data_IF_236075148251
#
_entry.id   IF_236075148251
#
_cell.length_a   1.000
_cell.length_b   1.000
_cell.length_c   1.000
_cell.angle_alpha   90.00
_cell.angle_beta   90.00
_cell.angle_gamma   90.00
#
_symmetry.space_group_name_H-M   'P 1'
#
loop_
_entity.id
_entity.type
_entity.pdbx_description
1 polymer ?
#
# COMPACT_ATOMS: atom_id res chain seq x y z
N UNK A 1 6.68 -72.12 -26.76
CA UNK A 1 5.95 -73.17 -25.55
C UNK A 1 5.22 -72.39 -24.77
N UNK A 2 3.76 -72.97 -24.79
CA UNK A 2 3.13 -73.30 -24.01
C UNK A 2 2.66 -72.29 -23.14
N UNK A 3 1.23 -71.64 -22.87
CA UNK A 3 0.54 -72.18 -22.35
C UNK A 3 -0.13 -71.38 -20.80
N UNK A 4 -1.08 -71.11 -20.09
CA UNK A 4 -2.06 -71.50 -20.14
C UNK A 4 -2.89 -70.42 -19.21
N UNK A 5 -3.96 -69.86 -19.49
CA UNK A 5 -5.54 -69.49 -19.13
C UNK A 5 -5.35 -69.40 -17.39
N UNK A 6 -5.58 -68.49 -16.84
CA UNK A 6 -7.60 -68.55 -16.77
C UNK A 6 -8.14 -67.26 -16.21
N UNK A 7 -9.17 -66.26 -16.36
CA UNK A 7 -10.18 -66.24 -16.48
C UNK A 7 -11.12 -66.55 -15.14
N UNK A 8 -11.42 -65.42 -14.61
CA UNK A 8 -13.08 -65.16 -13.66
C UNK A 8 -12.82 -64.10 -13.06
N UNK A 9 -13.40 -62.53 -13.68
CA UNK A 9 -15.12 -62.85 -13.84
C UNK A 9 -15.68 -62.25 -12.81
N UNK A 10 -16.39 -61.37 -12.40
CA UNK A 10 -17.91 -61.06 -12.20
C UNK A 10 -18.11 -59.93 -11.21
N UNK A 11 -18.14 -58.29 -12.40
CA UNK A 11 -19.48 -57.68 -12.35
C UNK A 11 -20.13 -57.37 -10.61
N UNK A 12 -20.27 -56.31 -10.55
CA UNK A 12 -21.64 -55.97 -10.56
C UNK A 12 -21.27 -54.37 -10.22
N UNK A 13 -21.90 -53.26 -11.13
CA UNK A 13 -22.68 -52.08 -11.29
C UNK A 13 -23.29 -51.49 -9.77
N UNK A 14 -22.80 -50.09 -9.72
CA UNK A 14 -23.42 -49.24 -9.92
C UNK A 14 -23.18 -47.75 -10.08
N UNK A 15 -23.13 -47.02 -10.93
CA UNK A 15 -24.61 -46.17 -10.94
C UNK A 15 -23.76 -44.64 -10.87
N UNK A 16 -23.74 -44.18 -11.71
CA UNK A 16 -24.49 -42.71 -12.25
C UNK A 16 -23.76 -41.42 -11.24
N UNK A 17 -23.35 -40.24 -11.21
CA UNK A 17 -24.44 -39.23 -12.31
C UNK A 17 -23.07 -37.85 -12.25
N UNK A 18 -23.06 -37.68 -13.33
CA UNK A 18 -23.08 -36.69 -14.11
C UNK A 18 -22.53 -35.28 -13.37
N UNK A 19 -21.77 -34.75 -13.18
CA UNK A 19 -22.10 -33.09 -13.94
C UNK A 19 -20.65 -32.58 -13.85
N UNK A 20 -20.64 -32.07 -15.55
CA UNK A 20 -19.24 -31.25 -15.80
C UNK A 20 -19.62 -29.36 -15.22
N UNK A 21 -18.12 -29.47 -15.25
CA UNK A 21 -18.20 -27.95 -15.45
C UNK A 21 -18.41 -26.69 -14.35
N UNK A 22 -17.85 -26.65 -13.07
CA UNK A 22 -17.65 -25.33 -12.87
C UNK A 22 -15.43 -24.89 -12.98
N UNK A 23 -15.16 -24.41 -13.96
CA UNK A 23 -14.06 -23.61 -14.07
C UNK A 23 -14.00 -22.90 -13.16
N UNK A 24 -13.37 -23.14 -11.87
CA UNK A 24 -12.87 -22.45 -11.48
C UNK A 24 -11.58 -21.88 -11.13
N UNK A 25 -11.41 -20.86 -11.53
CA UNK A 25 -9.92 -20.22 -11.58
C UNK A 25 -9.48 -20.13 -10.32
N UNK A 26 -8.71 -20.84 -10.05
CA UNK A 26 -7.58 -21.00 -8.91
C UNK A 26 -6.70 -19.64 -8.87
N UNK A 27 -7.49 -18.71 -8.40
CA UNK A 27 -6.58 -17.62 -7.91
C UNK A 27 -6.14 -18.19 -7.29
N UNK A 28 -4.32 -18.04 -6.99
CA UNK A 28 -3.25 -18.06 -6.32
C UNK A 28 -3.65 -16.75 -5.26
N UNK A 29 -4.01 -17.78 -3.77
CA UNK A 29 -4.16 -17.01 -3.10
C UNK A 29 -2.82 -16.65 -2.56
N UNK A 30 -1.99 -15.80 -2.66
CA UNK A 30 -0.48 -15.29 -2.08
C UNK A 30 -0.87 -15.08 -0.52
N UNK A 31 -0.19 -16.42 -0.15
CA UNK A 31 -0.24 -16.33 1.20
C UNK A 31 0.49 -15.31 1.65
N UNK A 32 -0.11 -14.33 2.36
CA UNK A 32 0.07 -13.53 3.09
C UNK A 32 0.64 -13.96 4.42
N UNK A 33 2.09 -14.52 4.74
CA UNK A 33 2.58 -14.93 6.13
C UNK A 33 1.85 -14.00 7.54
N UNK A 34 0.96 -14.69 7.53
CA UNK A 34 0.13 -13.86 9.20
C UNK A 34 1.55 -13.57 10.23
N UNK A 35 1.26 -12.24 9.91
CA UNK A 35 2.60 -11.77 11.50
C UNK A 35 2.09 -12.56 12.49
N UNK A 36 2.93 -12.75 13.43
CA UNK A 36 2.61 -13.55 14.69
C UNK A 36 2.52 -11.93 15.77
N UNK A 37 1.15 -12.27 16.35
CA UNK A 37 1.46 -11.26 17.34
C UNK A 37 2.68 -10.94 18.66
N UNK A 38 3.45 -9.73 18.60
CA UNK A 38 4.18 -9.41 19.56
C UNK A 38 4.16 -8.83 20.73
N UNK A 39 3.13 -8.12 20.82
CA UNK A 39 3.04 -7.21 22.16
C UNK A 39 1.44 -7.17 22.34
N UNK A 40 1.00 -7.21 23.78
CA UNK A 40 -0.11 -6.90 24.23
C UNK A 40 -0.68 -5.30 23.45
N UNK A 41 -2.13 -5.17 22.56
CA UNK A 41 -2.52 -4.43 22.26
C UNK A 41 -2.23 -4.33 20.80
N UNK A 42 -2.46 -3.17 19.83
CA UNK A 42 -2.54 -3.14 18.45
C UNK A 42 -1.06 -2.58 18.46
N UNK A 43 0.03 -2.99 17.18
CA UNK A 43 0.99 -2.68 17.11
C UNK A 43 0.94 -2.37 15.82
N UNK A 44 1.39 -1.58 15.13
CA UNK A 44 1.68 -1.48 13.39
C UNK A 44 3.04 -1.27 13.13
N UNK A 45 2.75 -2.19 12.03
CA UNK A 45 4.42 -2.63 10.79
C UNK A 45 4.13 -2.05 9.65
N UNK A 46 4.86 -1.48 9.19
CA UNK A 46 4.87 -0.99 7.83
C UNK A 46 5.72 -1.64 6.89
N UNK A 47 5.47 -2.07 5.51
CA UNK A 47 6.09 -3.00 4.45
C UNK A 47 7.60 -2.06 4.01
N UNK A 48 7.32 -0.68 4.12
CA UNK A 48 8.29 0.08 4.06
C UNK A 48 8.16 1.71 5.13
N UNK A 49 9.23 2.33 5.44
CA UNK A 49 8.79 3.44 5.48
C UNK A 49 8.72 4.76 5.03
N UNK A 50 9.83 4.45 3.84
CA UNK A 50 9.85 5.74 3.22
C UNK A 50 9.93 5.14 1.80
N UNK A 51 9.50 5.63 1.00
CA UNK A 51 9.65 5.76 -0.37
C UNK A 51 10.11 6.95 -1.34
N UNK A 52 10.88 6.33 -2.74
CA UNK A 52 11.57 7.51 -3.33
C UNK A 52 10.88 7.40 -4.84
N UNK A 53 10.39 8.28 -5.32
CA UNK A 53 9.97 8.55 -6.33
C UNK A 53 11.05 9.10 -7.99
N UNK A 54 11.98 9.40 -7.33
CA UNK A 54 12.85 9.42 -8.08
C UNK A 54 13.12 11.23 -8.38
N UNK A 55 13.01 11.33 -10.24
CA UNK A 55 12.65 12.39 -10.56
C UNK A 55 11.62 12.89 -11.24
N UNK A 56 10.79 13.73 -10.67
CA UNK A 56 9.52 13.89 -11.74
C UNK A 56 9.26 15.31 -12.53
N UNK A 57 8.38 15.78 -13.13
CA UNK A 57 8.27 17.27 -13.72
C UNK A 57 7.36 17.96 -12.71
N UNK A 58 7.78 19.17 -12.24
CA UNK A 58 6.73 20.00 -11.97
C UNK A 58 5.14 20.13 -12.39
N UNK A 59 4.33 20.12 -11.56
CA UNK A 59 3.03 19.78 -12.12
C UNK A 59 2.44 18.35 -12.00
N UNK A 60 3.28 16.98 -12.12
CA UNK A 60 3.03 15.92 -11.99
C UNK A 60 2.59 15.36 -10.71
N UNK A 61 1.17 14.52 -10.46
CA UNK A 61 0.94 13.69 -9.43
C UNK A 61 1.19 12.13 -8.87
N UNK A 62 1.73 11.95 -8.00
CA UNK A 62 2.87 10.51 -8.01
C UNK A 62 1.48 10.23 -6.49
N UNK A 63 1.86 8.86 -7.16
CA UNK A 63 1.19 7.79 -5.52
C UNK A 63 2.25 7.17 -5.40
N UNK A 64 1.92 6.46 -4.47
CA UNK A 64 2.61 5.15 -3.82
C UNK A 64 1.74 4.41 -3.00
N UNK A 65 1.87 3.24 -2.84
CA UNK A 65 0.92 2.38 -1.37
C UNK A 65 2.15 1.65 -0.49
N UNK A 66 1.79 1.88 0.79
CA UNK A 66 2.72 1.72 2.06
C UNK A 66 1.30 0.66 2.53
N UNK A 67 2.08 -0.41 3.01
CA UNK A 67 1.17 -1.65 3.44
C UNK A 67 1.34 -1.74 5.08
N UNK A 68 0.21 -1.28 5.54
CA UNK A 68 0.33 -1.26 7.06
C UNK A 68 -0.63 -2.90 7.56
N UNK A 69 0.59 -3.40 8.04
CA UNK A 69 0.39 -4.35 9.12
C UNK A 69 -0.43 -4.43 10.76
N UNK A 70 -1.48 -5.23 11.16
CA UNK A 70 -1.97 -4.96 12.81
C UNK A 70 -0.90 -6.71 13.19
N UNK A 71 0.46 -6.21 13.83
CA UNK A 71 1.31 -7.49 14.40
C UNK A 71 0.89 -7.27 15.95
N UNK A 72 -0.18 -6.62 16.60
CA UNK A 72 -0.06 -6.85 17.84
C UNK A 72 -1.31 -7.86 17.95
N UNK A 73 -2.41 -7.64 19.27
CA UNK A 73 -3.00 -8.46 19.60
C UNK A 73 -4.66 -8.16 19.77
N UNK A 74 -4.71 -6.98 19.06
CA UNK A 74 -6.30 -6.54 19.67
C UNK A 74 -6.45 -5.24 18.42
N UNK A 75 -7.65 -4.94 17.55
CA UNK A 75 -8.09 -3.97 17.01
C UNK A 75 -7.15 -3.02 16.68
N UNK A 76 -6.52 -2.29 15.43
CA UNK A 76 -5.80 -2.08 15.10
C UNK A 76 -6.64 -0.17 14.49
N UNK A 77 -6.52 0.61 15.14
CA UNK A 77 -7.60 1.60 14.52
C UNK A 77 -6.99 2.92 14.21
N UNK A 78 -6.66 3.55 12.51
CA UNK A 78 -6.08 4.67 12.42
C UNK A 78 -7.10 5.78 11.88
N UNK A 79 -7.11 6.65 13.77
CA UNK A 79 -7.87 7.68 13.92
C UNK A 79 -7.73 8.75 13.02
N UNK A 80 -6.43 8.73 12.45
CA UNK A 80 -6.38 10.70 11.30
C UNK A 80 -4.91 10.01 10.69
N UNK A 81 -4.82 10.52 10.00
CA UNK A 81 -4.09 10.79 8.67
C UNK A 81 -3.55 12.44 8.12
N UNK A 82 -2.34 12.73 8.39
CA UNK A 82 -1.88 14.00 7.78
C UNK A 82 -0.69 14.04 7.30
N UNK A 83 -0.15 14.40 5.83
CA UNK A 83 0.49 14.88 5.17
C UNK A 83 1.42 16.49 6.15
N UNK A 84 2.47 16.34 6.02
CA UNK A 84 3.08 17.54 6.53
C UNK A 84 3.00 18.82 5.50
N UNK A 85 2.36 18.65 4.03
CA UNK A 85 2.02 19.82 3.53
C UNK A 85 0.57 19.60 2.80
N UNK A 86 -0.05 20.70 2.54
CA UNK A 86 -1.69 20.66 1.70
C UNK A 86 -1.16 19.70 0.59
N UNK A 87 0.07 19.40 0.28
CA UNK A 87 0.45 18.67 -1.26
C UNK A 87 0.58 17.13 -1.14
N UNK A 88 0.79 16.53 0.05
CA UNK A 88 0.50 15.23 0.56
C UNK A 88 -0.27 14.76 0.86
N UNK A 89 -2.00 13.66 0.03
CA UNK A 89 -2.80 13.52 0.71
C UNK A 89 -2.99 12.05 0.96
N UNK A 90 -2.79 11.89 2.02
CA UNK A 90 -3.23 10.36 2.50
C UNK A 90 -4.53 9.62 2.30
N UNK A 91 -4.81 8.73 1.73
CA UNK A 91 -6.14 7.77 1.81
C UNK A 91 -6.09 6.28 2.48
N UNK A 92 -6.77 6.21 3.19
CA UNK A 92 -6.63 5.42 4.47
C UNK A 92 -8.08 4.60 5.15
N UNK A 93 -8.34 3.65 5.44
CA UNK A 93 -9.56 3.24 5.97
C UNK A 93 -9.60 3.48 7.52
N UNK A 94 -10.36 5.03 7.69
CA UNK A 94 -10.38 5.60 8.15
C UNK A 94 -11.79 5.00 9.65
N UNK A 95 -11.39 4.99 10.97
CA UNK A 95 -12.39 4.47 11.93
C UNK A 95 -12.45 2.92 11.85
N UNK A 96 -11.74 2.06 11.14
CA UNK A 96 -12.09 0.58 10.37
C UNK A 96 -11.60 0.10 11.62
N UNK A 97 -11.74 -0.51 11.77
CA UNK A 97 -10.48 -2.00 12.89
C UNK A 97 -9.79 -3.01 11.80
N UNK A 98 -8.98 -2.87 12.04
CA UNK A 98 -7.84 -4.07 11.56
C UNK A 98 -7.49 -5.32 12.26
N UNK A 99 -7.77 -5.96 12.09
CA UNK A 99 -7.96 -7.24 12.86
C UNK A 99 -6.67 -7.63 13.15
N UNK A 100 -5.51 -8.08 14.16
CA UNK A 100 -4.79 -8.99 14.35
C UNK A 100 -4.28 -9.73 13.52
N UNK A 101 -3.00 -9.72 12.54
CA UNK A 101 -2.60 -10.43 11.86
C UNK A 101 -2.94 -9.94 10.56
N UNK A 102 -3.93 -8.97 10.44
CA UNK A 102 -4.20 -7.93 9.26
C UNK A 102 -3.77 -7.12 8.59
N UNK A 103 -3.62 -6.81 7.43
CA UNK A 103 -2.87 -5.72 6.83
C UNK A 103 -4.29 -4.89 6.01
N UNK A 104 -3.95 -3.81 5.96
CA UNK A 104 -4.58 -2.18 4.94
C UNK A 104 -3.73 -1.63 4.19
N UNK A 105 -4.10 -1.12 3.13
CA UNK A 105 -3.08 -0.52 2.31
C UNK A 105 -3.76 1.11 2.97
N UNK A 106 -2.55 2.08 2.55
CA UNK A 106 -2.60 3.19 2.43
C UNK A 106 -1.99 4.19 1.67
N UNK A 107 -2.56 4.72 0.72
CA UNK A 107 -2.30 5.37 -0.39
C UNK A 107 -1.83 6.67 -0.22
N UNK A 108 -0.81 7.15 -0.49
CA UNK A 108 -0.52 8.28 -0.29
C UNK A 108 -0.17 9.26 -1.54
N UNK A 109 -1.05 10.30 -1.89
CA UNK A 109 -0.60 10.94 -3.29
C UNK A 109 0.28 12.55 -2.84
N UNK A 110 1.34 12.72 -4.06
CA UNK A 110 1.91 13.84 -3.64
C UNK A 110 1.86 14.70 -4.87
N UNK A 111 1.56 16.11 -4.84
CA UNK A 111 1.25 16.72 -6.08
C UNK A 111 2.16 17.79 -6.17
N UNK A 112 3.23 17.82 -7.10
CA UNK A 112 4.24 18.22 -6.94
C UNK A 112 4.27 19.78 -7.69
N UNK A 113 2.94 20.52 -7.94
CA UNK A 113 2.93 21.48 -8.39
C UNK A 113 3.44 22.69 -7.41
N UNK A 114 4.10 23.74 -7.76
CA UNK A 114 4.65 24.96 -7.04
C UNK A 114 5.60 24.17 -5.95
N UNK A 115 6.25 22.83 -6.37
CA UNK A 115 7.34 22.70 -5.55
C UNK A 115 8.41 21.58 -5.99
N UNK A 116 9.57 22.53 -6.75
CA UNK A 116 10.43 22.56 -7.67
C UNK A 116 11.48 22.04 -6.51
N UNK A 117 12.65 21.12 -7.35
CA UNK A 117 14.05 20.61 -6.30
C UNK A 117 13.31 19.79 -5.44
N UNK A 118 13.86 19.62 -4.34
CA UNK A 118 14.42 18.26 -3.55
C UNK A 118 13.31 18.35 -2.47
N UNK A 119 11.98 17.89 -2.72
CA UNK A 119 10.90 17.57 -1.58
C UNK A 119 11.05 15.78 -0.41
N UNK A 120 10.79 16.44 0.40
CA UNK A 120 10.97 15.30 1.60
C UNK A 120 10.12 15.54 2.56
N UNK A 121 8.91 14.83 2.05
CA UNK A 121 7.17 14.90 2.99
C UNK A 121 7.02 13.51 3.73
N UNK A 122 6.32 13.96 5.14
CA UNK A 122 5.97 13.02 5.95
C UNK A 122 4.45 12.99 5.78
N UNK A 123 4.12 11.82 6.17
CA UNK A 123 2.73 11.47 6.83
C UNK A 123 2.45 11.08 8.27
N UNK A 124 1.94 11.37 8.85
CA UNK A 124 1.99 11.10 10.36
C UNK A 124 0.16 10.38 10.56
N UNK A 125 0.84 9.41 10.78
CA UNK A 125 -0.64 8.70 11.19
C UNK A 125 -1.44 8.71 12.51
N UNK A 126 -2.27 8.97 13.42
CA UNK A 126 -2.73 9.21 14.38
C UNK A 126 -3.66 7.67 14.72
N UNK A 127 -3.28 6.62 15.87
CA UNK A 127 -3.50 5.41 16.06
C UNK A 127 -3.75 5.12 17.43
N UNK A 128 -4.69 4.02 17.77
CA UNK A 128 -4.91 3.56 18.66
C UNK A 128 -4.09 2.21 19.72
N UNK A 129 -2.79 2.53 18.86
CA UNK A 129 -1.40 2.34 19.62
C UNK A 129 -0.84 3.03 20.90
N UNK A 130 0.10 2.00 21.35
CA UNK A 130 0.19 2.98 22.52
C UNK A 130 1.36 4.20 22.34
N UNK A 131 1.92 3.69 21.45
CA UNK A 131 2.52 5.33 20.92
C UNK A 131 1.65 5.95 20.11
N UNK A 132 0.54 5.87 19.92
CA UNK A 132 -0.17 6.74 18.93
C UNK A 132 0.17 7.66 18.17
N UNK A 133 0.97 7.32 17.64
CA UNK A 133 1.47 8.26 16.58
C UNK A 133 2.78 7.29 15.81
N UNK A 134 2.21 7.06 14.21
CA UNK A 134 3.20 6.44 13.04
C UNK A 134 3.87 7.33 11.96
N UNK A 135 4.70 7.52 11.17
CA UNK A 135 5.45 8.24 10.27
C UNK A 135 5.23 7.45 9.10
N UNK A 136 5.39 7.79 8.17
CA UNK A 136 6.52 7.44 6.48
C UNK A 136 6.42 8.36 5.79
N UNK A 137 7.30 8.01 5.37
CA UNK A 137 8.10 9.63 4.53
C UNK A 137 8.00 9.45 2.94
N UNK A 138 8.32 10.04 2.10
CA UNK A 138 8.57 10.33 0.62
C UNK A 138 9.27 11.24 0.58
N UNK A 139 9.88 10.94 -0.94
CA UNK A 139 10.99 11.45 -1.26
C UNK A 139 11.04 11.50 -2.81
N UNK A 140 11.35 12.86 -3.50
CA UNK A 140 11.49 12.92 -5.01
C UNK A 140 11.98 14.37 -5.06
N UNK A 141 13.14 14.36 -6.23
CA UNK A 141 13.51 15.82 -6.94
C UNK A 141 12.51 15.83 -7.92
N UNK A 142 11.99 17.54 -8.28
CA UNK A 142 11.11 17.94 -8.88
C UNK A 142 12.05 18.90 -9.80
N UNK A 143 12.04 18.72 -11.41
CA UNK A 143 12.25 19.51 -12.27
C UNK A 143 11.04 20.27 -12.80
N UNK A 144 12.15 21.88 -12.03
CA UNK A 144 11.02 22.95 -12.92
C UNK A 144 10.57 22.91 -13.66
N UNK A 145 9.41 23.68 -14.00
CA UNK A 145 8.80 24.33 -14.94
C UNK A 145 9.42 25.17 -15.65
N UNK A 146 9.88 26.09 -16.53
CA UNK A 146 10.91 26.81 -17.19
C UNK A 146 10.10 27.98 -17.08
N UNK A 147 9.13 27.96 -17.49
CA UNK A 147 7.49 29.33 -17.73
C UNK A 147 7.55 29.59 -15.84
N UNK A 148 7.19 28.67 -15.36
CA UNK A 148 7.05 29.16 -13.60
C UNK A 148 8.43 29.17 -12.88
N UNK A 149 9.19 28.80 -13.52
CA UNK A 149 11.00 29.21 -12.56
C UNK A 149 11.12 30.89 -13.41
N UNK A 150 10.80 31.27 -14.61
CA UNK A 150 11.21 32.32 -15.12
C UNK A 150 9.91 33.60 -14.12
N UNK A 151 8.74 33.11 -14.17
CA UNK A 151 7.83 33.53 -12.92
C UNK A 151 8.37 34.48 -11.64
N UNK A 152 8.90 32.84 -10.80
CA UNK A 152 9.59 33.06 -9.41
C UNK A 152 10.28 33.58 -10.16
N UNK A 153 11.63 33.85 -10.89
CA UNK A 153 12.84 34.73 -10.82
C UNK A 153 12.20 36.20 -10.61
N UNK A 154 11.41 36.58 -11.95
CA UNK A 154 10.65 37.76 -12.00
C UNK A 154 9.98 38.80 -10.29
N UNK A 155 8.90 37.68 -9.77
CA UNK A 155 8.60 37.80 -8.94
C UNK A 155 10.06 38.73 -7.56
N UNK A 156 10.95 37.80 -7.75
CA UNK A 156 12.28 37.45 -6.59
C UNK A 156 12.75 39.29 -6.69
N UNK A 157 13.03 39.49 -8.25
CA UNK A 157 13.54 40.52 -8.43
C UNK A 157 12.59 42.05 -7.92
N UNK A 158 11.87 41.77 -8.40
CA UNK A 158 10.88 42.70 -8.06
C UNK A 158 10.24 43.13 -6.02
N UNK A 159 10.75 41.77 -6.00
CA UNK A 159 10.25 41.93 -4.45
C UNK A 159 11.79 43.37 -3.85
N UNK A 160 12.84 42.54 -4.16
CA UNK A 160 14.17 42.87 -4.08
C UNK A 160 14.66 44.85 -4.18
N UNK A 161 13.59 45.08 -5.54
CA UNK A 161 13.62 46.00 -6.20
C UNK A 161 13.02 47.12 -5.31
N UNK A 162 12.42 46.52 -4.16
CA UNK A 162 11.22 47.66 -3.87
C UNK A 162 11.78 47.28 -2.06
N UNK A 163 13.12 47.03 -1.88
CA UNK A 163 13.16 47.43 -0.58
C UNK A 163 14.48 48.61 -0.51
#
# INVERSE_FOLDING_TARGET
MKFIHILIALAILTSCSTDPSKKAKKNKAETTEAATPTADGPVVTFDKLSHDFGTINEGDVVETVFKLTNTGTSDLIILNARGSCGCTVPEYPKDQPIAPGTSADVTVKFDSNNKPNANNRSVTFTTNTEKGREVVQIRTFVTPDPLKEQQREARRQAMQANQ
#
